data_IF_287017635383
#
_entry.id   IF_287017635383
#
_cell.length_a   1.000
_cell.length_b   1.000
_cell.length_c   1.000
_cell.angle_alpha   90.00
_cell.angle_beta   90.00
_cell.angle_gamma   90.00
#
_symmetry.space_group_name_H-M   'P 1'
#
loop_
_entity.id
_entity.type
_entity.pdbx_description
1 polymer ?
#
# COMPACT_ATOMS: atom_id res chain seq x y z
N UNK A 1 29.12 -3.33 -38.40
CA UNK A 1 27.90 -3.53 -38.09
C UNK A 1 27.18 -2.89 -37.15
N UNK A 2 26.79 -1.03 -37.38
CA UNK A 2 25.95 -0.50 -36.43
C UNK A 2 24.56 -1.15 -35.80
N UNK A 3 24.30 -1.45 -34.60
CA UNK A 3 23.40 -1.98 -33.33
C UNK A 3 22.63 -0.57 -33.62
N UNK A 4 21.63 -1.12 -34.25
CA UNK A 4 20.44 0.81 -34.44
C UNK A 4 19.81 0.73 -32.75
N UNK A 5 20.16 1.98 -32.16
CA UNK A 5 19.57 2.21 -31.27
C UNK A 5 18.06 1.92 -30.99
N UNK A 6 17.25 1.38 -30.42
CA UNK A 6 15.45 1.23 -30.29
C UNK A 6 15.02 2.24 -30.20
N UNK A 7 14.35 2.72 -31.62
CA UNK A 7 12.87 3.62 -31.35
C UNK A 7 12.09 3.41 -30.47
N UNK A 8 12.23 4.23 -29.76
CA UNK A 8 11.24 4.44 -28.32
C UNK A 8 9.68 5.06 -29.12
N UNK A 9 9.02 4.34 -29.88
CA UNK A 9 7.67 4.44 -30.34
C UNK A 9 6.86 5.01 -29.28
N UNK A 10 6.00 5.73 -29.74
CA UNK A 10 5.14 6.53 -29.15
C UNK A 10 4.20 5.43 -27.62
N UNK A 11 4.05 4.24 -28.25
CA UNK A 11 3.45 3.93 -27.14
C UNK A 11 4.18 3.62 -26.23
N UNK A 12 5.78 3.12 -26.55
CA UNK A 12 6.76 3.23 -25.01
C UNK A 12 6.69 4.44 -24.17
N UNK A 13 6.03 5.79 -24.38
CA UNK A 13 6.53 6.74 -24.08
C UNK A 13 5.02 6.34 -22.99
N UNK A 14 3.87 6.37 -23.90
CA UNK A 14 2.34 6.21 -23.13
C UNK A 14 2.30 4.98 -21.91
N UNK A 15 3.38 3.98 -21.62
CA UNK A 15 3.27 2.90 -20.89
C UNK A 15 4.11 3.68 -19.36
N UNK A 16 4.89 4.98 -19.88
CA UNK A 16 5.59 5.39 -18.34
C UNK A 16 4.47 6.84 -18.18
N UNK A 17 2.75 6.39 -18.16
CA UNK A 17 2.54 7.41 -17.53
C UNK A 17 2.44 6.85 -15.87
N UNK A 18 2.70 8.16 -15.17
CA UNK A 18 2.92 7.61 -13.75
C UNK A 18 1.53 6.51 -13.54
N UNK A 19 2.03 5.54 -12.58
CA UNK A 19 0.77 5.01 -11.58
C UNK A 19 0.00 6.19 -10.83
N UNK A 20 -0.82 7.32 -11.38
CA UNK A 20 -1.83 8.12 -10.74
C UNK A 20 -2.34 7.20 -9.97
N UNK A 21 -2.32 6.84 -8.49
CA UNK A 21 -3.11 6.42 -7.75
C UNK A 21 -2.50 5.34 -6.46
N UNK A 22 -1.51 5.11 -6.50
CA UNK A 22 -1.08 4.33 -5.42
C UNK A 22 -0.56 6.00 -4.43
N UNK A 23 -1.52 6.36 -3.49
CA UNK A 23 -0.72 7.17 -2.67
C UNK A 23 0.08 6.45 -1.55
N UNK A 24 1.89 7.28 -1.67
CA UNK A 24 2.26 6.61 -0.95
C UNK A 24 2.18 6.08 0.66
N UNK A 25 2.17 4.63 0.87
CA UNK A 25 2.19 3.76 2.55
C UNK A 25 3.02 4.81 2.75
N UNK A 26 2.78 5.30 4.16
CA UNK A 26 3.36 5.56 4.94
C UNK A 26 4.47 5.19 5.90
N UNK A 27 5.61 5.52 6.48
CA UNK A 27 6.14 4.27 7.39
C UNK A 27 5.53 3.34 8.18
N UNK A 28 5.94 2.36 8.73
CA UNK A 28 5.49 1.31 9.01
C UNK A 28 5.52 1.58 10.54
N UNK A 29 4.41 1.38 11.32
CA UNK A 29 4.51 1.76 12.81
C UNK A 29 4.16 0.67 13.34
N UNK A 30 5.23 0.27 14.51
CA UNK A 30 5.00 -0.88 15.38
C UNK A 30 3.75 -0.73 16.33
N UNK A 31 3.00 -1.94 16.12
CA UNK A 31 2.14 -1.35 17.18
C UNK A 31 1.93 -2.78 18.03
N UNK A 32 1.35 -2.55 19.26
CA UNK A 32 1.48 -3.26 20.47
C UNK A 32 -0.23 -3.94 20.94
N UNK A 33 -0.30 -5.12 20.96
CA UNK A 33 -1.55 -5.59 21.10
C UNK A 33 -1.51 -6.19 22.18
N UNK A 34 -2.89 -6.39 23.39
CA UNK A 34 -2.99 -7.23 24.32
C UNK A 34 -2.90 -8.66 23.57
N UNK A 35 -2.38 -9.82 25.21
CA UNK A 35 -2.00 -11.33 24.37
C UNK A 35 -3.14 -12.07 23.64
N UNK A 36 -4.36 -11.53 23.78
CA UNK A 36 -5.32 -12.18 23.41
C UNK A 36 -5.81 -11.49 21.84
N UNK A 37 -6.00 -10.00 21.57
CA UNK A 37 -5.38 -10.13 20.54
C UNK A 37 -4.83 -10.14 19.48
N UNK A 38 -3.94 -10.35 19.95
CA UNK A 38 -2.47 -10.80 19.35
C UNK A 38 -2.66 -12.37 18.90
N UNK A 39 -2.86 -12.81 19.40
CA UNK A 39 -3.21 -14.19 18.77
C UNK A 39 -4.59 -14.69 18.25
N UNK A 40 -5.41 -14.23 18.31
CA UNK A 40 -6.34 -13.85 17.31
C UNK A 40 -5.48 -13.48 15.76
N UNK A 41 -5.14 -12.21 16.01
CA UNK A 41 -4.59 -11.58 14.63
C UNK A 41 -3.14 -12.81 13.60
N UNK A 42 -3.20 -13.40 14.94
CA UNK A 42 -1.65 -14.21 14.51
C UNK A 42 -2.58 -15.03 13.34
N UNK A 43 -3.88 -15.56 13.33
CA UNK A 43 -4.39 -16.74 13.00
C UNK A 43 -5.12 -16.04 11.46
N UNK A 44 -5.25 -15.16 11.71
CA UNK A 44 -5.61 -14.58 10.33
C UNK A 44 -4.37 -13.92 9.27
N UNK A 45 -5.01 -14.61 8.18
CA UNK A 45 -4.19 -14.22 7.01
C UNK A 45 -4.23 -12.67 6.59
N UNK A 46 -5.68 -12.10 6.90
CA UNK A 46 -6.35 -10.70 6.21
C UNK A 46 -5.86 -9.82 7.63
N UNK A 47 -5.08 -9.54 8.66
CA UNK A 47 -4.84 -9.48 9.94
C UNK A 47 -4.01 -7.89 9.56
N UNK A 48 -3.51 -7.35 8.52
CA UNK A 48 -3.05 -6.54 7.81
C UNK A 48 -3.88 -5.44 7.53
N UNK A 49 -5.02 -5.47 6.53
CA UNK A 49 -5.72 -5.22 6.09
C UNK A 49 -6.98 -4.83 7.05
N UNK A 50 -7.11 -6.00 8.41
CA UNK A 50 -8.29 -5.98 9.27
C UNK A 50 -7.76 -4.71 10.05
N UNK A 51 -6.58 -4.71 10.42
CA UNK A 51 -5.66 -3.27 11.76
C UNK A 51 -6.12 -2.15 10.84
N UNK A 52 -5.51 -1.59 9.30
CA UNK A 52 -5.68 -0.86 8.87
C UNK A 52 -7.13 -0.23 8.58
N UNK A 53 -8.41 -0.87 8.38
CA UNK A 53 -9.68 -1.10 8.45
C UNK A 53 -9.91 -0.29 9.87
N UNK A 54 -9.69 -0.86 10.78
CA UNK A 54 -9.68 -0.62 12.32
C UNK A 54 -9.53 0.83 12.29
N UNK A 55 -8.19 0.84 11.91
CA UNK A 55 -7.54 2.54 12.10
C UNK A 55 -8.05 3.30 11.64
N UNK A 56 -8.71 3.35 10.47
CA UNK A 56 -8.85 4.07 9.57
C UNK A 56 -10.16 4.50 9.96
N UNK A 57 -11.19 3.73 10.30
CA UNK A 57 -12.54 3.66 11.10
C UNK A 57 -12.65 4.71 12.16
N UNK A 58 -11.48 4.22 12.98
CA UNK A 58 -11.24 5.28 14.27
C UNK A 58 -10.75 5.95 14.14
N UNK A 59 -9.61 7.07 13.16
CA UNK A 59 -9.75 7.94 12.95
C UNK A 59 -10.97 8.89 12.29
N UNK A 60 -11.32 8.13 11.31
CA UNK A 60 -12.67 9.17 10.78
C UNK A 60 -13.94 9.44 12.02
N UNK A 61 -13.91 8.54 12.69
CA UNK A 61 -15.15 8.51 13.84
C UNK A 61 -14.14 9.89 14.99
N UNK A 62 -13.04 10.08 14.74
CA UNK A 62 -12.11 10.93 15.82
C UNK A 62 -12.16 12.52 14.69
N UNK A 63 -12.50 12.46 13.68
CA UNK A 63 -12.70 13.66 12.90
C UNK A 63 -10.99 13.71 12.39
N UNK A 64 -9.86 12.93 12.53
CA UNK A 64 -8.44 13.26 12.43
C UNK A 64 -8.35 12.95 10.97
N UNK A 65 -9.47 12.08 10.20
CA UNK A 65 -8.95 11.62 8.79
C UNK A 65 -10.07 12.40 7.98
#
# INVERSE_FOLDING_TARGET
MANPKPVQTPEFLAQQKPKYGEKPLGNTIAVRFSAEVDSILRERADRQQLIRAAVEVYLRDKGLL
#
